data_IF_588864692200
#
_entry.id   IF_588864692200
#
_cell.length_a   1.000
_cell.length_b   1.000
_cell.length_c   1.000
_cell.angle_alpha   90.00
_cell.angle_beta   90.00
_cell.angle_gamma   90.00
#
_symmetry.space_group_name_H-M   'P 1'
#
loop_
_entity.id
_entity.type
_entity.pdbx_description
1 polymer ?
#
# COMPACT_ATOMS: atom_id res chain seq x y z
N UNK A 1 -15.70 -12.30 -18.27
CA UNK A 1 -16.90 -11.56 -17.37
C UNK A 1 -16.43 -10.62 -16.21
N UNK A 2 -15.89 -9.46 -16.76
CA UNK A 2 -14.44 -8.41 -16.20
C UNK A 2 -15.78 -6.93 -16.40
N UNK A 3 -16.50 -6.86 -16.95
CA UNK A 3 -17.23 -5.80 -17.38
C UNK A 3 -18.58 -5.37 -16.79
N UNK A 4 -19.26 -6.45 -15.84
CA UNK A 4 -20.54 -5.78 -15.53
C UNK A 4 -20.58 -5.59 -14.15
N UNK A 5 -19.08 -5.96 -13.66
CA UNK A 5 -19.07 -5.75 -12.07
C UNK A 5 -18.44 -4.11 -11.79
N UNK A 6 -18.10 -3.21 -12.80
CA UNK A 6 -17.50 -1.75 -12.71
C UNK A 6 -18.65 -0.73 -12.86
N UNK A 7 -19.51 -1.66 -14.12
CA UNK A 7 -20.74 -0.98 -14.11
C UNK A 7 -21.61 -1.12 -13.09
N UNK A 8 -21.72 -2.00 -11.79
CA UNK A 8 -22.85 -2.06 -10.90
C UNK A 8 -22.28 -1.53 -9.81
N UNK A 9 -20.44 -1.09 -9.78
CA UNK A 9 -20.03 -0.53 -8.59
C UNK A 9 -20.03 1.23 -8.97
N UNK A 10 -19.95 1.40 -10.07
CA UNK A 10 -20.53 3.06 -10.62
C UNK A 10 -22.17 3.54 -10.38
N UNK A 11 -23.16 2.21 -10.34
CA UNK A 11 -24.59 2.59 -10.09
C UNK A 11 -24.65 3.17 -8.82
N UNK A 12 -23.95 1.69 -7.70
CA UNK A 12 -24.48 1.80 -6.23
C UNK A 12 -23.55 3.08 -5.67
N UNK A 13 -22.30 3.51 -6.74
CA UNK A 13 -21.83 4.80 -5.71
C UNK A 13 -22.24 6.17 -6.43
N UNK A 14 -22.94 5.77 -7.35
CA UNK A 14 -23.86 7.00 -7.82
C UNK A 14 -25.22 7.36 -6.87
N UNK A 15 -26.28 5.55 -6.29
CA UNK A 15 -26.90 6.01 -5.49
C UNK A 15 -26.68 6.29 -4.24
N UNK A 16 -25.40 5.59 -3.17
CA UNK A 16 -25.20 6.37 -2.29
C UNK A 16 -24.64 7.32 -2.31
N UNK A 17 -23.75 7.97 -3.39
CA UNK A 17 -23.22 9.63 -3.04
C UNK A 17 -24.69 10.75 -3.22
N UNK A 18 -25.93 10.06 -3.86
CA UNK A 18 -26.86 10.74 -3.93
C UNK A 18 -27.83 10.79 -2.06
N UNK A 19 -27.63 9.44 -1.83
CA UNK A 19 -28.52 9.33 -0.68
C UNK A 19 -27.23 10.16 0.91
N UNK A 20 -25.71 10.30 0.32
CA UNK A 20 -25.05 10.95 1.07
C UNK A 20 -24.97 12.25 0.98
N UNK A 21 -25.30 12.84 -0.04
CA UNK A 21 -25.59 14.49 -0.42
C UNK A 21 -26.85 14.81 0.14
N UNK A 22 -27.86 13.92 0.08
CA UNK A 22 -29.35 14.20 0.61
C UNK A 22 -29.03 14.70 2.41
N UNK A 23 -28.44 13.54 2.87
CA UNK A 23 -28.46 13.35 4.28
C UNK A 23 -27.68 14.23 4.91
N UNK A 24 -26.52 14.82 4.14
CA UNK A 24 -26.14 16.23 4.29
C UNK A 24 -26.64 17.29 4.56
N UNK A 25 -27.05 17.37 3.40
CA UNK A 25 -28.27 18.91 3.15
C UNK A 25 -28.98 18.70 4.39
N UNK A 26 -29.84 17.87 4.26
CA UNK A 26 -30.78 17.65 5.34
C UNK A 26 -30.10 18.53 6.92
N UNK A 27 -28.95 17.36 7.57
CA UNK A 27 -28.12 17.54 8.92
C UNK A 27 -27.87 19.60 8.45
N UNK A 28 -26.73 19.69 7.34
CA UNK A 28 -26.60 21.09 7.75
C UNK A 28 -28.08 21.94 8.04
N UNK A 29 -29.08 22.30 7.07
CA UNK A 29 -30.31 23.04 7.02
C UNK A 29 -30.98 22.53 8.51
N UNK A 30 -30.63 21.62 9.29
CA UNK A 30 -31.54 21.97 10.76
C UNK A 30 -30.76 22.67 11.29
N UNK A 31 -29.41 22.56 11.16
CA UNK A 31 -28.10 23.70 12.23
C UNK A 31 -28.22 25.34 12.29
N UNK A 32 -29.18 25.83 12.67
CA UNK A 32 -29.35 26.61 13.03
C UNK A 32 -28.34 28.19 13.07
N UNK A 33 -26.96 27.71 13.21
CA UNK A 33 -26.10 29.13 13.72
C UNK A 33 -24.61 28.76 12.42
N UNK A 34 -24.45 30.19 12.67
CA UNK A 34 -22.87 30.70 12.67
C UNK A 34 -22.12 30.00 11.21
N UNK A 35 -22.10 28.60 11.36
CA UNK A 35 -21.07 27.99 10.56
C UNK A 35 -22.10 27.81 9.31
N UNK A 36 -23.23 28.02 9.14
CA UNK A 36 -23.80 27.47 8.00
C UNK A 36 -23.64 28.00 6.55
N UNK A 37 -22.69 29.40 6.24
CA UNK A 37 -22.12 30.47 5.71
C UNK A 37 -21.16 28.61 5.16
N UNK A 38 -20.56 28.34 6.19
CA UNK A 38 -18.97 27.82 5.86
C UNK A 38 -19.39 26.09 5.16
N UNK A 39 -20.64 25.72 5.73
CA UNK A 39 -20.90 24.08 5.15
C UNK A 39 -21.69 24.19 4.30
N UNK A 40 -22.47 25.31 3.55
CA UNK A 40 -22.37 25.65 2.22
C UNK A 40 -21.80 25.67 1.44
N UNK A 41 -21.03 26.37 1.49
CA UNK A 41 -19.66 26.41 0.32
C UNK A 41 -18.78 25.01 0.15
N UNK A 42 -18.70 24.28 1.34
CA UNK A 42 -17.95 22.89 1.44
C UNK A 42 -18.54 22.14 0.62
N UNK A 43 -19.86 21.71 0.92
CA UNK A 43 -21.63 21.17 0.35
C UNK A 43 -21.41 21.63 -1.18
N UNK A 44 -20.90 22.97 -1.91
CA UNK A 44 -20.86 23.04 -3.22
C UNK A 44 -19.72 22.70 -3.76
N UNK A 45 -18.46 22.82 -3.27
CA UNK A 45 -17.18 22.45 -3.69
C UNK A 45 -17.50 21.11 -3.54
N UNK A 46 -17.48 20.03 -2.62
CA UNK A 46 -18.04 19.01 -2.64
C UNK A 46 -18.99 18.31 -3.56
N UNK A 47 -19.84 18.66 -3.82
CA UNK A 47 -20.95 18.50 -5.40
C UNK A 47 -19.75 18.69 -6.09
N UNK A 48 -19.17 20.00 -6.76
CA UNK A 48 -18.40 19.91 -7.86
C UNK A 48 -17.17 19.39 -7.97
N UNK A 49 -17.01 18.51 -7.12
CA UNK A 49 -15.59 17.62 -6.80
C UNK A 49 -16.37 16.27 -7.15
N UNK A 50 -17.32 16.08 -6.75
CA UNK A 50 -18.06 14.51 -6.70
C UNK A 50 -18.42 14.31 -8.77
N UNK A 51 -19.05 15.23 -8.77
CA UNK A 51 -19.58 15.25 -10.59
C UNK A 51 -17.99 15.19 -11.47
N UNK A 52 -17.28 15.62 -11.36
CA UNK A 52 -15.60 15.66 -11.98
C UNK A 52 -15.47 14.27 -11.92
N UNK A 53 -15.08 13.88 -10.23
CA UNK A 53 -15.03 12.40 -10.07
C UNK A 53 -15.09 11.33 -10.67
N UNK A 54 -17.35 11.62 -10.67
CA UNK A 54 -18.19 10.71 -11.37
C UNK A 54 -17.65 10.56 -12.67
N UNK A 55 -17.54 11.91 -13.72
CA UNK A 55 -17.06 12.08 -15.24
C UNK A 55 -15.51 11.13 -15.58
N UNK A 56 -14.91 11.01 -14.40
CA UNK A 56 -13.93 10.57 -14.76
C UNK A 56 -13.90 8.96 -14.13
N UNK A 57 -14.74 8.60 -13.33
CA UNK A 57 -15.00 7.31 -13.12
C UNK A 57 -15.93 6.99 -14.08
N UNK A 58 -16.40 7.00 -14.60
CA UNK A 58 -17.09 7.04 -16.32
C UNK A 58 -16.12 6.38 -16.95
N UNK A 59 -15.71 7.14 -17.25
CA UNK A 59 -14.53 7.45 -18.12
C UNK A 59 -13.08 6.16 -17.83
N UNK A 60 -13.40 5.40 -16.81
CA UNK A 60 -12.38 4.56 -16.24
C UNK A 60 -10.96 4.80 -15.74
N UNK A 61 -11.09 6.14 -15.47
CA UNK A 61 -9.71 6.87 -14.84
C UNK A 61 -9.68 6.33 -13.75
N UNK A 62 -8.56 6.04 -12.64
CA UNK A 62 -8.51 5.91 -11.58
C UNK A 62 -8.29 6.80 -10.63
N UNK A 63 -8.32 7.87 -11.09
CA UNK A 63 -8.11 9.34 -11.25
C UNK A 63 -9.32 9.91 -10.22
N UNK A 64 -10.30 9.57 -11.11
CA UNK A 64 -11.86 9.53 -10.40
C UNK A 64 -12.62 8.91 -9.29
N UNK A 65 -11.94 7.42 -9.29
CA UNK A 65 -11.87 6.93 -8.02
C UNK A 65 -11.50 7.41 -6.76
N UNK A 66 -10.16 7.72 -6.84
CA UNK A 66 -9.19 8.24 -5.91
C UNK A 66 -10.00 9.97 -5.21
N UNK A 67 -10.47 11.05 -6.23
CA UNK A 67 -11.64 11.89 -5.86
C UNK A 67 -12.33 11.56 -5.15
N UNK A 68 -13.35 10.71 -5.32
CA UNK A 68 -14.01 9.58 -5.03
C UNK A 68 -13.92 9.07 -3.30
N UNK A 69 -12.84 8.55 -3.07
CA UNK A 69 -12.23 8.57 -1.78
C UNK A 69 -12.16 9.48 -0.85
N UNK A 70 -11.23 11.13 -1.48
CA UNK A 70 -11.41 11.83 -0.87
C UNK A 70 -12.32 12.59 -0.13
N UNK A 71 -12.98 12.80 -1.35
CA UNK A 71 -14.70 13.53 -1.34
C UNK A 71 -15.44 12.43 -0.04
N UNK A 72 -15.72 11.36 0.01
CA UNK A 72 -16.07 10.86 1.20
C UNK A 72 -15.47 10.91 2.43
N UNK A 73 -14.09 10.96 2.34
CA UNK A 73 -13.88 11.22 3.45
C UNK A 73 -13.83 12.42 3.97
N UNK A 74 -13.63 13.69 3.36
CA UNK A 74 -14.11 14.83 4.24
C UNK A 74 -15.89 14.57 4.24
N UNK A 75 -16.37 14.21 3.73
CA UNK A 75 -17.96 13.92 4.37
C UNK A 75 -18.15 13.33 5.47
N UNK A 76 -17.31 12.10 5.37
CA UNK A 76 -17.10 11.47 6.89
C UNK A 76 -16.39 12.05 8.14
N UNK A 77 -15.48 12.78 7.78
CA UNK A 77 -15.15 13.99 8.63
C UNK A 77 -15.91 15.31 9.22
N UNK A 78 -16.63 15.65 8.28
CA UNK A 78 -17.47 17.09 8.55
C UNK A 78 -18.71 16.24 9.23
N UNK A 79 -19.43 15.26 8.78
CA UNK A 79 -19.98 14.36 9.66
C UNK A 79 -19.51 13.94 11.43
N UNK A 80 -18.73 13.48 11.43
CA UNK A 80 -17.96 12.94 12.88
C UNK A 80 -17.61 15.11 13.90
N UNK A 81 -17.20 15.99 12.73
CA UNK A 81 -16.95 17.70 13.46
C UNK A 81 -18.26 17.27 13.83
N UNK A 82 -19.68 17.47 13.08
CA UNK A 82 -20.83 18.09 12.77
C UNK A 82 -21.80 17.32 14.45
N UNK A 83 -21.16 16.06 14.35
CA UNK A 83 -21.76 15.13 15.82
C UNK A 83 -21.17 15.44 17.12
N UNK A 84 -19.54 15.78 17.03
CA UNK A 84 -19.07 16.31 18.06
C UNK A 84 -19.26 17.70 18.53
N UNK A 85 -19.47 18.74 17.86
CA UNK A 85 -20.19 19.53 18.59
C UNK A 85 -21.35 19.75 18.74
N UNK A 86 -22.28 18.84 18.89
CA UNK A 86 -23.98 18.39 19.25
C UNK A 86 -24.68 18.36 18.56
N UNK A 87 -24.50 19.14 16.79
CA UNK A 87 -25.25 19.59 16.06
C UNK A 87 -26.06 18.74 15.09
N UNK A 88 -26.26 17.42 15.52
CA UNK A 88 -26.57 15.94 14.89
C UNK A 88 -28.09 15.90 15.41
N UNK A 89 -28.80 16.66 15.76
CA UNK A 89 -30.58 17.37 16.17
C UNK A 89 -31.17 15.53 15.78
N UNK A 90 -30.59 15.32 14.81
CA UNK A 90 -31.62 14.27 14.32
C UNK A 90 -30.40 13.16 13.72
N UNK A 91 -30.11 12.15 14.99
CA UNK A 91 -29.05 11.03 15.09
C UNK A 91 -29.51 10.09 14.22
N UNK A 92 -30.50 9.42 13.50
CA UNK A 92 -30.92 8.91 12.59
C UNK A 92 -30.61 9.07 11.58
N UNK A 93 -31.07 9.97 11.06
CA UNK A 93 -30.73 10.88 9.73
C UNK A 93 -28.71 10.70 9.70
N UNK A 94 -28.29 10.61 10.93
CA UNK A 94 -26.49 10.96 11.10
C UNK A 94 -26.35 9.95 10.49
N UNK A 95 -26.96 8.82 11.71
CA UNK A 95 -26.13 7.23 11.42
C UNK A 95 -26.69 6.92 9.95
N UNK A 96 -27.83 7.29 9.05
CA UNK A 96 -27.84 6.57 7.71
C UNK A 96 -26.77 7.27 6.93
N UNK A 97 -26.44 8.51 7.43
CA UNK A 97 -25.43 9.11 5.95
C UNK A 97 -24.48 8.90 6.33
N UNK A 98 -24.05 8.62 7.63
CA UNK A 98 -22.26 8.49 8.03
C UNK A 98 -22.31 6.89 7.30
N UNK A 99 -23.52 5.75 7.86
CA UNK A 99 -23.50 4.76 7.11
C UNK A 99 -23.05 4.51 5.44
N UNK A 100 -23.92 5.04 4.88
CA UNK A 100 -24.23 4.96 3.19
C UNK A 100 -23.07 5.61 2.48
N UNK A 101 -21.89 6.85 3.25
CA UNK A 101 -20.81 7.51 3.43
C UNK A 101 -20.09 6.39 3.64
N UNK A 102 -19.81 5.79 4.69
CA UNK A 102 -18.65 4.31 4.49
C UNK A 102 -18.86 3.91 3.74
N UNK A 103 -19.93 2.85 3.20
CA UNK A 103 -20.15 2.21 2.52
C UNK A 103 -19.67 2.21 1.04
N UNK A 104 -19.62 3.54 0.27
CA UNK A 104 -19.37 4.31 -0.61
C UNK A 104 -17.94 4.72 -0.41
N UNK A 105 -17.22 4.91 0.40
CA UNK A 105 -15.90 4.74 0.87
C UNK A 105 -15.37 3.59 0.89
N UNK A 106 -15.42 2.80 1.14
CA UNK A 106 -15.08 1.08 0.67
C UNK A 106 -15.51 0.86 -0.50
N UNK A 107 -16.32 1.22 -1.30
CA UNK A 107 -16.47 0.95 -2.90
C UNK A 107 -15.28 1.70 -3.06
N UNK A 108 -15.14 2.73 -3.02
CA UNK A 108 -14.19 3.67 -3.98
C UNK A 108 -12.88 3.11 -3.77
N UNK A 109 -12.23 2.94 -2.55
CA UNK A 109 -11.39 2.07 -2.46
C UNK A 109 -10.97 1.00 -2.88
N UNK A 110 -12.14 0.02 -2.77
CA UNK A 110 -12.03 -1.46 -3.39
C UNK A 110 -11.59 -1.38 -5.34
N UNK A 111 -12.07 -0.25 -5.62
CA UNK A 111 -11.96 0.02 -6.45
C UNK A 111 -10.89 0.53 -7.51
N UNK A 112 -10.06 1.62 -6.58
CA UNK A 112 -8.65 1.72 -6.75
C UNK A 112 -7.94 0.59 -6.46
N UNK A 113 -8.18 -0.40 -5.51
CA UNK A 113 -7.22 -1.80 -5.84
C UNK A 113 -7.15 -2.48 -6.36
N UNK A 114 -8.25 -2.35 -7.39
CA UNK A 114 -8.65 -3.70 -8.27
C UNK A 114 -7.65 -3.86 -9.25
N UNK A 115 -7.63 -2.53 -9.25
CA UNK A 115 -6.65 -1.75 -10.98
C UNK A 115 -4.95 -2.71 -11.37
N UNK A 116 -5.01 -3.43 -12.57
CA UNK A 116 -3.82 -4.83 -12.68
C UNK A 116 -2.63 -4.36 -12.38
N UNK A 117 -2.33 -2.83 -12.62
CA UNK A 117 -0.86 -2.16 -12.64
C UNK A 117 -0.58 -2.19 -11.07
N UNK A 118 -1.55 -1.89 -10.32
CA UNK A 118 -1.05 -1.87 -8.98
C UNK A 118 -0.78 -3.32 -8.51
N UNK A 119 -1.33 -4.19 -8.83
CA UNK A 119 -1.12 -5.40 -8.36
C UNK A 119 0.00 -6.19 -9.24
N UNK A 120 0.29 -5.64 -10.06
CA UNK A 120 1.66 -5.75 -10.98
C UNK A 120 2.88 -4.98 -9.87
N UNK A 121 2.58 -3.88 -9.78
CA UNK A 121 3.72 -3.06 -8.56
C UNK A 121 4.04 -3.87 -7.31
N UNK A 122 3.05 -3.95 -6.60
CA UNK A 122 3.18 -4.53 -5.16
C UNK A 122 4.00 -6.41 -5.36
N UNK A 123 3.63 -7.08 -6.54
CA UNK A 123 4.14 -8.08 -6.89
C UNK A 123 5.46 -8.08 -7.10
N UNK A 124 5.78 -6.88 -7.91
CA UNK A 124 7.14 -6.53 -7.62
C UNK A 124 7.94 -5.88 -6.61
N UNK A 125 7.71 -5.29 -6.05
CA UNK A 125 7.65 -4.64 -4.44
C UNK A 125 8.23 -5.95 -4.01
N UNK A 126 7.35 -7.17 -3.69
CA UNK A 126 7.46 -7.75 -2.99
C UNK A 126 8.70 -9.06 -3.26
N UNK A 127 8.67 -9.29 -4.94
CA UNK A 127 9.85 -9.96 -5.37
C UNK A 127 11.39 -9.71 -4.93
N UNK A 128 11.70 -8.24 -5.15
CA UNK A 128 12.38 -7.41 -4.56
C UNK A 128 12.57 -7.45 -2.70
N UNK A 129 11.56 -7.11 -2.29
CA UNK A 129 11.76 -7.36 -0.96
C UNK A 129 12.00 -8.95 -0.83
N UNK A 130 11.84 -9.81 -1.04
CA UNK A 130 12.10 -11.53 -0.97
C UNK A 130 13.40 -11.47 -1.77
N UNK A 131 13.89 -10.95 -2.54
CA UNK A 131 15.39 -11.11 -3.13
C UNK A 131 16.55 -10.47 -2.34
N UNK A 132 16.14 -9.42 -1.26
CA UNK A 132 16.40 -8.66 -0.46
C UNK A 132 16.69 -9.24 1.28
N UNK A 133 16.50 -10.38 1.11
CA UNK A 133 16.80 -11.08 2.31
C UNK A 133 18.37 -11.14 2.38
N UNK A 134 19.46 -10.72 3.04
CA UNK A 134 20.67 -10.69 2.88
C UNK A 134 21.02 -12.48 3.87
N UNK A 135 21.54 -13.17 2.63
CA UNK A 135 22.48 -14.05 3.10
C UNK A 135 23.81 -14.06 3.46
N UNK A 136 23.28 -13.69 4.88
CA UNK A 136 24.88 -13.62 5.77
C UNK A 136 24.40 -14.97 6.16
N UNK A 137 24.80 -15.83 5.85
CA UNK A 137 25.42 -17.48 6.82
C UNK A 137 25.57 -18.15 5.17
N UNK A 138 26.42 -18.42 4.48
CA UNK A 138 27.38 -19.26 4.57
C UNK A 138 28.57 -18.90 3.98
N UNK A 139 29.52 -18.65 4.48
CA UNK A 139 30.93 -19.45 4.92
C UNK A 139 30.73 -20.53 4.61
N UNK A 140 31.13 -21.61 2.76
CA UNK A 140 32.35 -22.13 3.12
C UNK A 140 32.79 -22.25 1.98
N UNK A 141 34.44 -21.97 2.48
CA UNK A 141 35.46 -23.17 1.45
C UNK A 141 35.39 -23.27 0.15
N UNK A 142 36.13 -22.01 -0.62
CA UNK A 142 36.51 -22.24 -1.95
C UNK A 142 38.27 -20.95 -2.49
N UNK A 143 38.65 -20.86 -1.34
CA UNK A 143 39.87 -19.82 -1.64
C UNK A 143 41.06 -20.71 -0.55
N UNK A 144 40.69 -22.23 -0.02
CA UNK A 144 41.75 -22.75 0.37
C UNK A 144 42.36 -23.90 -0.06
N UNK A 145 41.97 -24.03 -1.14
CA UNK A 145 42.82 -25.45 -2.04
C UNK A 145 44.01 -25.23 -3.17
N UNK A 146 43.93 -23.93 -2.97
CA UNK A 146 45.05 -23.14 -4.28
C UNK A 146 46.08 -22.78 -3.46
N UNK A 147 46.31 -23.15 -2.08
CA UNK A 147 47.53 -22.69 -1.26
C UNK A 147 47.34 -23.86 -0.46
N UNK A 148 47.56 -25.10 -0.90
CA UNK A 148 47.68 -26.38 0.09
C UNK A 148 48.41 -26.98 -1.01
N UNK A 149 48.51 -26.95 -2.38
CA UNK A 149 49.21 -27.42 -3.01
C UNK A 149 50.31 -27.07 -3.41
N UNK A 150 50.86 -25.90 -3.39
CA UNK A 150 51.94 -24.87 -3.45
C UNK A 150 52.70 -25.23 -2.20
N UNK A 151 52.23 -25.84 -0.62
CA UNK A 151 52.73 -25.89 0.40
C UNK A 151 53.79 -27.22 1.00
N UNK A 152 53.01 -28.21 -0.44
CA UNK A 152 53.75 -29.52 -0.11
C UNK A 152 54.98 -29.99 -1.03
N UNK A 153 55.27 -29.25 -2.11
CA UNK A 153 56.01 -29.33 -2.73
C UNK A 153 57.74 -28.77 -2.12
N UNK A 154 57.59 -27.83 -0.97
CA UNK A 154 58.54 -27.16 -0.84
C UNK A 154 59.26 -27.91 0.77
N UNK A 155 58.49 -28.92 1.10
CA UNK A 155 59.04 -30.09 2.66
C UNK A 155 59.57 -30.97 2.29
N UNK A 156 59.45 -31.45 0.59
CA UNK A 156 60.23 -33.06 0.54
C UNK A 156 61.56 -32.75 0.19
N UNK A 157 61.97 -31.90 0.31
CA UNK A 157 63.22 -31.38 -0.45
C UNK A 157 64.68 -31.06 0.27
N UNK A 158 64.69 -30.63 1.69
CA UNK A 158 65.25 -30.63 2.58
C UNK A 158 65.59 -31.73 4.23
N UNK A 159 64.96 -33.01 3.79
CA UNK A 159 65.91 -33.80 4.45
C UNK A 159 66.05 -35.34 3.83
N UNK A 160 66.48 -34.80 2.38
CA UNK A 160 67.51 -35.69 1.70
C UNK A 160 68.86 -35.20 1.76
N UNK A 161 69.66 -34.29 2.06
CA UNK A 161 70.53 -33.62 2.13
C UNK A 161 71.73 -34.02 3.91
N UNK A 162 70.62 -34.23 4.83
CA UNK A 162 71.57 -34.74 5.77
C UNK A 162 71.79 -36.27 6.23
N UNK A 163 71.05 -36.72 5.40
CA UNK A 163 71.27 -38.02 5.56
C UNK A 163 72.67 -39.18 4.60
N UNK A 164 73.98 -38.16 4.56
CA UNK A 164 75.07 -38.60 3.29
C UNK A 164 76.40 -38.29 4.28
N UNK A 165 75.86 -37.79 5.43
CA UNK A 165 77.67 -37.89 6.50
C UNK A 165 77.52 -38.63 7.45
N UNK A 166 76.91 -39.31 7.93
CA UNK A 166 76.85 -40.21 9.12
C UNK A 166 76.55 -41.88 8.90
N UNK A 167 77.59 -42.11 8.14
CA UNK A 167 77.58 -43.64 7.32
C UNK A 167 79.35 -44.20 7.32
N UNK A 168 80.23 -43.05 7.65
CA UNK A 168 81.68 -43.68 7.34
C UNK A 168 82.12 -43.00 8.68
N UNK A 169 82.24 -43.94 9.54
CA UNK A 169 82.96 -43.96 10.67
C UNK A 169 82.73 -45.45 11.47
N UNK A 170 83.07 -46.91 10.95
CA UNK A 170 83.24 -47.99 12.07
C UNK A 170 82.88 -49.14 11.22
N UNK A 171 84.25 -49.59 11.12
CA UNK A 171 84.52 -50.74 10.42
C UNK A 171 86.25 -50.94 10.99
N UNK A 172 86.78 -50.89 11.87
CA UNK A 172 88.10 -52.02 12.32
C UNK A 172 87.27 -53.00 12.91
#
# INVERSE_FOLDING_TARGET
>A
MARNTTLWSFFATDVLLLLSFIGLISIIFTTQKLLLAAEIVLLVVLMIASLAALFMAYAGMRVGWTVFMVVFAVVLFDLLFLLGYGKADNLLVWFATAAATLVAFLIAVSNINKNPVVKALARQAHVRASAQKPAVTAAPEEKASAAKEAAVRRKGTRKRTAKRRAGRKKKI
#
